data_IF_212750269837
#
_entry.id   IF_212750269837
#
_cell.length_a   1.000
_cell.length_b   1.000
_cell.length_c   1.000
_cell.angle_alpha   90.00
_cell.angle_beta   90.00
_cell.angle_gamma   90.00
#
_symmetry.space_group_name_H-M   'P 1'
#
loop_
_entity.id
_entity.type
_entity.pdbx_description
1 polymer ?
#
# COMPACT_ATOMS: atom_id res chain seq x y z
N UNK A 1 7.61 21.22 17.37
CA UNK A 1 7.07 20.11 16.36
C UNK A 1 5.77 18.99 16.87
N UNK A 2 4.77 19.81 15.98
CA UNK A 2 3.62 19.11 16.55
C UNK A 2 3.18 17.13 16.10
N UNK A 3 3.57 16.66 17.26
CA UNK A 3 3.45 15.10 17.19
C UNK A 3 2.11 14.94 17.24
N UNK A 4 1.48 14.45 15.71
CA UNK A 4 0.45 13.73 15.47
C UNK A 4 0.43 12.35 15.87
N UNK A 5 -0.19 11.91 16.98
CA UNK A 5 -0.49 10.51 17.58
C UNK A 5 -1.75 10.12 16.90
N UNK A 6 -1.71 9.20 15.98
CA UNK A 6 -2.56 8.55 15.13
C UNK A 6 -3.27 7.41 15.65
N UNK A 7 -4.39 7.34 16.97
CA UNK A 7 -4.58 6.12 17.47
C UNK A 7 -5.87 5.38 16.55
N UNK A 8 -5.60 3.89 16.72
CA UNK A 8 -5.81 3.19 15.47
C UNK A 8 -7.30 3.34 15.19
N UNK A 9 -7.13 3.22 14.17
CA UNK A 9 -9.03 3.36 13.23
C UNK A 9 -9.19 1.91 12.95
N UNK A 10 -9.54 1.23 13.64
CA UNK A 10 -10.10 -0.16 13.29
C UNK A 10 -11.68 0.30 13.47
N UNK A 11 -11.95 -0.38 12.04
CA UNK A 11 -13.47 -0.38 10.90
C UNK A 11 -13.64 0.95 10.65
N UNK A 12 -12.63 1.53 10.08
CA UNK A 12 -13.25 2.28 8.91
C UNK A 12 -14.13 1.86 7.36
N UNK A 13 -14.82 1.78 7.43
CA UNK A 13 -16.08 1.62 6.30
C UNK A 13 -15.12 2.19 4.91
N UNK A 14 -15.65 1.48 3.94
CA UNK A 14 -14.50 1.69 2.71
C UNK A 14 -14.57 2.92 1.99
N UNK A 15 -15.82 3.70 2.28
CA UNK A 15 -16.13 4.86 2.38
C UNK A 15 -14.92 5.99 2.89
N UNK A 16 -15.00 5.63 4.55
CA UNK A 16 -14.46 6.36 5.25
C UNK A 16 -12.74 6.15 5.09
N UNK A 17 -12.06 4.81 4.41
CA UNK A 17 -10.91 4.95 4.19
C UNK A 17 -10.20 5.68 3.31
N UNK A 18 -11.16 5.86 1.92
CA UNK A 18 -10.82 6.76 0.94
C UNK A 18 -10.97 7.86 1.48
N UNK A 19 -11.87 8.70 2.59
CA UNK A 19 -11.93 9.34 2.88
C UNK A 19 -10.69 10.36 3.65
N UNK A 20 -10.29 9.04 4.41
CA UNK A 20 -8.74 9.37 5.39
C UNK A 20 -7.96 9.88 4.40
N UNK A 21 -7.71 8.30 3.14
CA UNK A 21 -6.70 8.44 2.16
C UNK A 21 -6.53 10.42 1.65
N UNK A 22 -8.07 10.44 1.04
CA UNK A 22 -8.27 11.72 0.67
C UNK A 22 -7.71 13.19 1.08
N UNK A 23 -8.05 13.12 2.43
CA UNK A 23 -7.31 14.10 3.29
C UNK A 23 -5.29 14.19 3.89
N UNK A 24 -5.42 12.54 3.70
CA UNK A 24 -3.76 12.74 4.18
C UNK A 24 -3.37 12.73 2.74
N UNK A 25 -3.46 12.50 1.51
CA UNK A 25 -3.23 12.94 -0.03
C UNK A 25 -3.17 14.76 -0.05
N UNK A 26 -3.86 15.21 0.64
CA UNK A 26 -4.07 16.89 0.86
C UNK A 26 -2.85 17.45 1.51
N UNK A 27 -2.84 16.35 3.08
CA UNK A 27 -1.68 16.97 3.84
C UNK A 27 -0.05 16.71 3.35
N UNK A 28 -0.20 15.58 2.42
CA UNK A 28 1.05 15.77 1.95
C UNK A 28 2.08 16.27 0.54
N UNK A 29 0.62 16.87 -0.21
CA UNK A 29 0.39 17.98 -1.41
C UNK A 29 0.46 19.32 -0.51
N UNK A 30 0.75 19.57 0.54
CA UNK A 30 1.14 20.84 1.63
C UNK A 30 2.20 21.25 2.04
N UNK A 31 2.67 19.69 1.91
CA UNK A 31 4.64 20.14 2.00
C UNK A 31 4.12 18.98 3.73
N UNK A 32 3.51 17.96 4.44
CA UNK A 32 3.59 17.77 5.68
C UNK A 32 3.96 16.26 5.24
N UNK A 33 5.00 15.79 6.26
CA UNK A 33 5.87 14.27 6.20
C UNK A 33 4.65 14.16 6.81
N UNK A 34 4.24 12.36 6.38
CA UNK A 34 3.49 11.47 7.12
C UNK A 34 4.64 9.89 6.93
N UNK A 35 4.01 9.73 8.35
CA UNK A 35 4.74 8.48 8.44
C UNK A 35 3.01 7.25 8.37
N UNK A 36 3.07 6.26 7.83
CA UNK A 36 2.40 5.57 7.50
C UNK A 36 2.13 3.81 8.06
N UNK A 37 1.62 3.87 8.81
CA UNK A 37 2.25 2.12 9.06
C UNK A 37 0.69 1.17 8.35
N UNK A 38 0.54 0.63 7.67
CA UNK A 38 -0.67 -0.46 7.76
C UNK A 38 -0.29 -0.90 6.82
N UNK A 39 -1.11 -2.56 7.13
CA UNK A 39 -1.08 -3.75 6.49
C UNK A 39 -1.81 -3.56 4.80
N UNK A 40 -2.63 -3.31 4.82
CA UNK A 40 -3.36 -3.16 3.57
C UNK A 40 -2.77 -2.16 2.42
N UNK A 41 -2.03 -3.13 1.52
CA UNK A 41 -1.21 -2.95 0.25
C UNK A 41 -2.10 -1.76 -0.58
N UNK A 42 -3.30 -2.24 -1.03
CA UNK A 42 -4.09 -0.95 -2.22
C UNK A 42 -4.05 -0.05 -1.50
N UNK A 43 -3.86 0.38 -0.63
CA UNK A 43 -4.11 1.78 0.22
C UNK A 43 -2.85 2.33 0.55
N UNK A 44 -1.64 1.31 0.75
CA UNK A 44 -0.17 2.43 0.38
C UNK A 44 0.48 2.20 -1.21
N UNK A 45 -0.43 1.73 -1.84
CA UNK A 45 -0.02 1.81 -3.50
C UNK A 45 -0.42 3.18 -3.97
N UNK A 46 -1.89 3.71 -3.30
CA UNK A 46 -2.30 5.08 -3.29
C UNK A 46 -1.89 6.52 -2.92
N UNK A 47 -0.77 6.08 -1.64
CA UNK A 47 -1.18 6.93 -0.68
C UNK A 47 0.65 7.10 -0.86
N UNK A 48 1.58 6.01 -0.93
CA UNK A 48 3.15 6.10 -0.49
C UNK A 48 3.56 5.94 -1.36
N UNK A 49 4.90 6.84 -1.59
CA UNK A 49 5.61 7.19 -2.14
C UNK A 49 6.90 6.18 -2.43
N UNK A 50 7.16 5.75 -0.68
CA UNK A 50 8.05 4.96 -0.22
C UNK A 50 7.58 4.03 0.71
N UNK A 51 8.06 3.13 0.55
CA UNK A 51 7.48 1.94 1.53
C UNK A 51 8.81 1.05 1.88
N UNK A 52 8.62 0.64 3.42
CA UNK A 52 9.84 -0.04 4.07
C UNK A 52 9.30 -1.19 4.62
N UNK A 53 9.26 -2.65 4.34
CA UNK A 53 9.04 -3.77 5.09
C UNK A 53 10.13 -3.64 6.01
N UNK A 54 9.06 -4.19 7.20
CA UNK A 54 9.62 -4.82 8.76
C UNK A 54 9.61 -5.88 8.71
N UNK A 55 10.51 -6.48 9.39
CA UNK A 55 10.28 -8.87 9.24
C UNK A 55 11.31 -8.25 10.49
N UNK A 56 10.97 -9.36 12.14
CA UNK A 56 11.32 -9.25 13.17
C UNK A 56 12.84 -8.03 13.46
N UNK A 57 11.95 -6.66 13.31
CA UNK A 57 12.70 -5.29 14.07
C UNK A 57 14.09 -4.89 12.93
N UNK A 58 13.87 -6.18 11.44
CA UNK A 58 14.85 -5.20 10.45
C UNK A 58 14.23 -5.29 8.86
N UNK A 59 14.79 -3.58 8.95
CA UNK A 59 14.31 -3.81 7.09
C UNK A 59 14.65 -4.81 6.19
N UNK A 60 13.76 -5.48 5.67
CA UNK A 60 13.65 -6.34 4.97
C UNK A 60 13.58 -5.73 3.11
N UNK A 61 13.41 -4.56 3.08
CA UNK A 61 12.82 -3.80 1.73
C UNK A 61 12.62 -2.55 2.10
N UNK A 62 13.28 -1.76 1.12
CA UNK A 62 13.39 -0.43 1.40
C UNK A 62 13.39 0.87 -0.36
N UNK A 63 11.87 0.63 -0.68
CA UNK A 63 12.15 1.59 -1.68
C UNK A 63 11.00 1.97 -2.09
N UNK A 64 10.98 2.70 -4.09
CA UNK A 64 9.46 3.20 -4.45
C UNK A 64 8.31 2.56 -3.73
N UNK A 65 7.05 2.98 -3.61
CA UNK A 65 5.91 1.88 -3.62
C UNK A 65 5.70 1.12 -4.33
N UNK A 66 5.63 1.48 -5.73
CA UNK A 66 5.73 0.25 -7.09
C UNK A 66 6.66 -0.48 -6.92
N UNK A 67 7.84 -0.63 -6.46
CA UNK A 67 9.33 -1.97 -6.63
C UNK A 67 9.02 -2.26 -5.31
N UNK A 68 8.67 -1.98 -4.60
CA UNK A 68 8.12 -2.70 -2.79
C UNK A 68 7.30 -3.75 -3.02
N UNK A 69 5.96 -2.70 -3.48
CA UNK A 69 4.63 -3.65 -3.23
C UNK A 69 4.48 -4.28 -4.77
N UNK A 70 5.38 -4.73 -5.23
CA UNK A 70 5.74 -6.05 -6.77
C UNK A 70 6.50 -7.02 -5.98
N UNK A 71 7.30 -6.69 -5.12
CA UNK A 71 8.23 -7.89 -4.80
C UNK A 71 6.97 -9.15 -4.35
N UNK A 72 7.20 -10.48 -4.44
CA UNK A 72 6.92 -11.21 -4.33
C UNK A 72 7.08 -11.57 -2.86
N UNK A 73 8.66 -11.61 -2.77
CA UNK A 73 8.79 -11.88 -1.45
C UNK A 73 8.02 -11.00 0.04
N UNK A 74 7.04 -10.48 -0.66
CA UNK A 74 6.00 -9.90 0.33
C UNK A 74 5.17 -10.69 1.12
N UNK A 75 4.97 -12.43 0.05
CA UNK A 75 4.05 -13.12 0.66
C UNK A 75 4.83 -14.32 1.71
N UNK A 76 5.94 -14.23 1.75
CA UNK A 76 6.94 -14.50 2.78
C UNK A 76 6.87 -14.12 4.12
N UNK A 77 6.70 -12.57 4.10
CA UNK A 77 6.49 -11.60 5.36
C UNK A 77 5.31 -11.52 6.01
N UNK A 78 3.99 -12.56 5.18
CA UNK A 78 2.64 -12.68 5.47
C UNK A 78 1.90 -11.41 5.09
N UNK A 79 2.63 -10.33 4.13
CA UNK A 79 1.98 -9.16 3.25
C UNK A 79 1.54 -9.96 2.07
N UNK A 80 0.04 -9.18 2.18
CA UNK A 80 -0.98 -9.18 0.92
C UNK A 80 -0.24 -7.90 -0.30
N UNK A 81 0.07 -9.09 -1.48
CA UNK A 81 0.00 -8.16 -2.34
C UNK A 81 -0.88 -7.17 -3.11
N UNK A 82 -0.71 -6.19 -3.41
CA UNK A 82 -1.99 -4.94 -4.07
C UNK A 82 -3.01 -6.03 -5.15
N UNK A 83 -4.27 -6.02 -5.34
CA UNK A 83 -5.07 -6.13 -6.02
C UNK A 83 -4.51 -6.42 -7.39
N UNK A 84 -3.86 -5.11 -7.81
CA UNK A 84 -3.49 -5.16 -9.42
C UNK A 84 -2.25 -6.05 -9.28
N UNK A 85 -1.47 -6.42 -8.67
CA UNK A 85 -0.57 -7.62 -8.32
C UNK A 85 -1.32 -8.97 -8.95
N UNK A 86 -1.72 -9.10 -8.03
CA UNK A 86 -3.00 -10.62 -7.77
C UNK A 86 -3.38 -10.64 -9.39
N UNK A 87 -4.13 -9.79 -9.84
CA UNK A 87 -4.84 -9.76 -11.16
C UNK A 87 -4.15 -10.24 -12.35
N UNK A 88 -2.73 -9.16 -12.63
CA UNK A 88 -1.50 -9.17 -13.16
C UNK A 88 -1.05 -10.70 -13.14
N UNK A 89 -0.66 -11.31 -12.52
CA UNK A 89 -0.58 -12.58 -11.89
C UNK A 89 -0.90 -13.81 -12.09
N UNK A 90 -2.46 -13.41 -11.92
CA UNK A 90 -3.49 -14.64 -12.05
C UNK A 90 -4.03 -14.39 -13.53
N UNK A 91 -4.00 -13.49 -13.95
CA UNK A 91 -4.17 -13.31 -15.92
C UNK A 91 -3.03 -13.79 -16.80
N UNK A 92 -1.93 -13.68 -16.35
CA UNK A 92 -0.50 -13.95 -16.63
C UNK A 92 -0.39 -15.51 -16.38
N UNK A 93 -0.79 -16.31 -15.32
CA UNK A 93 -0.52 -17.73 -15.23
C UNK A 93 -1.41 -18.39 -15.98
N UNK A 94 -3.02 -17.82 -16.57
CA UNK A 94 -4.13 -18.14 -16.99
C UNK A 94 -3.76 -17.95 -18.67
N UNK A 95 -2.96 -17.29 -19.01
CA UNK A 95 -2.62 -17.19 -20.52
C UNK A 95 -3.56 -16.19 -20.90
N UNK A 96 -4.17 -15.57 -19.88
CA UNK A 96 -4.86 -14.42 -20.56
C UNK A 96 -4.35 -13.05 -20.74
N UNK A 97 -4.32 -12.19 -21.73
CA UNK A 97 -3.80 -11.11 -22.17
C UNK A 97 -4.45 -10.00 -21.14
N UNK A 98 -3.92 -9.48 -20.34
CA UNK A 98 -4.37 -8.47 -19.26
C UNK A 98 -5.48 -7.41 -19.72
N UNK A 99 -4.69 -7.18 -21.29
CA UNK A 99 -5.80 -6.15 -22.29
C UNK A 99 -7.38 -6.97 -21.78
N UNK A 100 -7.61 -7.82 -22.10
CA UNK A 100 -8.85 -8.29 -22.37
C UNK A 100 -9.86 -8.36 -20.85
N UNK A 101 -9.18 -8.05 -20.05
CA UNK A 101 -9.56 -7.51 -18.37
C UNK A 101 -9.85 -6.15 -18.28
N UNK A 102 -11.06 -5.79 -18.80
CA UNK A 102 -11.49 -4.33 -18.78
C UNK A 102 -12.09 -4.03 -17.03
N UNK A 103 -11.34 -3.63 -15.98
CA UNK A 103 -11.83 -2.96 -14.66
C UNK A 103 -11.94 -2.00 -14.61
#
# INVERSE_FOLDING_TARGET
>A
MTSLRLEGVGFVYPEGTRLVGEALRGLAANGTALLVAEHKTDLLEGLCRRVIVLDEGRIVLDGTAGTVLEDERLIDWGVDLPARVRLARATAAAGIDPTMVSV
#
